data_IF_574331667064
#
_entry.id   IF_574331667064
#
_cell.length_a   1.000
_cell.length_b   1.000
_cell.length_c   1.000
_cell.angle_alpha   90.00
_cell.angle_beta   90.00
_cell.angle_gamma   90.00
#
_symmetry.space_group_name_H-M   'P 1'
#
loop_
_entity.id
_entity.type
_entity.pdbx_description
1 polymer ?
#
# COMPACT_ATOMS: atom_id res chain seq x y z
N UNK A 1 15.13 2.19 3.11
CA UNK A 1 14.26 2.37 1.65
C UNK A 1 13.54 3.79 1.70
N UNK A 2 13.53 4.25 0.14
CA UNK A 2 12.60 6.04 0.08
C UNK A 2 12.11 6.08 -1.19
N UNK A 3 10.67 6.31 -1.44
CA UNK A 3 9.85 6.40 -2.26
C UNK A 3 9.89 8.13 -2.56
N UNK A 4 10.47 8.52 -3.75
CA UNK A 4 9.89 9.76 -3.75
C UNK A 4 8.88 10.61 -5.32
N UNK A 5 7.69 11.00 -4.84
CA UNK A 5 7.12 11.46 -5.99
C UNK A 5 7.56 13.32 -6.13
N UNK A 6 8.73 13.37 -7.46
CA UNK A 6 9.17 14.37 -7.06
C UNK A 6 7.95 15.82 -8.12
N UNK A 7 7.06 15.58 -8.83
CA UNK A 7 6.25 15.98 -9.92
C UNK A 7 5.05 16.13 -8.67
N UNK A 8 4.58 17.16 -8.56
CA UNK A 8 3.91 17.39 -7.70
C UNK A 8 1.85 17.17 -8.35
N UNK A 9 2.09 17.36 -9.67
CA UNK A 9 1.00 16.77 -11.11
C UNK A 9 0.71 15.42 -10.00
N UNK A 10 1.35 14.16 -9.68
CA UNK A 10 1.16 12.89 -9.76
C UNK A 10 0.88 12.72 -8.13
N UNK A 11 0.42 13.63 -7.77
CA UNK A 11 0.12 13.37 -6.16
C UNK A 11 -1.67 13.02 -6.07
N UNK A 12 -1.45 12.57 -5.10
CA UNK A 12 -3.13 12.32 -4.72
C UNK A 12 -3.80 10.92 -5.86
N UNK A 13 -3.06 10.95 -6.61
CA UNK A 13 -3.45 9.90 -7.81
C UNK A 13 -3.05 8.21 -7.35
N UNK A 14 -2.90 8.00 -6.28
CA UNK A 14 -2.08 6.80 -6.02
C UNK A 14 -0.89 5.64 -5.87
N UNK A 15 -0.07 6.76 -6.72
CA UNK A 15 0.78 6.03 -7.32
C UNK A 15 1.90 5.67 -6.15
N UNK A 16 1.94 6.50 -4.88
CA UNK A 16 2.41 6.69 -3.71
C UNK A 16 2.34 5.26 -3.23
N UNK A 17 0.70 4.66 -2.92
CA UNK A 17 0.29 3.44 -2.84
C UNK A 17 0.98 2.25 -3.47
N UNK A 18 0.64 2.62 -4.86
CA UNK A 18 1.11 1.71 -6.06
C UNK A 18 2.49 0.90 -5.49
N UNK A 19 3.51 2.18 -5.54
CA UNK A 19 4.92 2.29 -5.27
C UNK A 19 5.40 1.80 -4.40
N UNK A 20 4.57 1.36 -3.13
CA UNK A 20 4.91 0.85 -1.74
C UNK A 20 4.73 -0.40 -1.84
N UNK A 21 3.07 -0.72 -2.64
CA UNK A 21 3.02 -2.15 -2.75
C UNK A 21 3.75 -3.09 -3.27
N UNK A 22 4.16 -2.82 -4.59
CA UNK A 22 5.17 -2.98 -5.46
C UNK A 22 6.47 -3.83 -4.46
N UNK A 23 7.04 -2.32 -4.06
CA UNK A 23 8.30 -2.85 -3.26
C UNK A 23 8.29 -3.28 -2.11
N UNK A 24 6.93 -3.84 -1.47
CA UNK A 24 6.36 -4.72 -0.43
C UNK A 24 6.26 -6.19 -0.62
N UNK A 25 6.10 -6.25 -2.12
CA UNK A 25 5.51 -7.66 -2.98
C UNK A 25 7.13 -8.12 -3.29
N UNK A 26 8.16 -7.10 -3.67
CA UNK A 26 9.31 -7.57 -3.68
C UNK A 26 10.25 -8.09 -2.62
N UNK A 27 10.05 -7.25 -1.29
CA UNK A 27 10.41 -7.06 -0.08
C UNK A 27 10.08 -9.05 0.61
N UNK A 28 8.96 -9.12 0.55
CA UNK A 28 8.16 -9.99 0.89
C UNK A 28 8.43 -11.78 0.33
N UNK A 29 7.93 -11.65 -1.12
CA UNK A 29 7.91 -12.35 -1.84
C UNK A 29 9.21 -12.83 -2.49
N UNK A 30 10.58 -11.78 -3.21
CA UNK A 30 11.69 -12.34 -3.71
C UNK A 30 13.06 -12.07 -2.95
N UNK A 31 12.87 -11.28 -1.86
CA UNK A 31 13.59 -11.17 -0.98
C UNK A 31 14.10 -11.88 0.46
N UNK A 32 12.61 -12.47 0.32
CA UNK A 32 12.04 -13.44 1.79
C UNK A 32 12.59 -12.64 3.08
N UNK A 33 12.59 -11.39 3.23
CA UNK A 33 12.73 -10.37 3.90
C UNK A 33 11.46 -10.55 5.41
N UNK A 34 11.87 -10.85 6.61
CA UNK A 34 11.21 -11.27 7.99
C UNK A 34 10.09 -9.83 8.01
N UNK A 35 10.77 -8.57 7.44
CA UNK A 35 10.30 -7.39 8.45
C UNK A 35 10.62 -6.12 7.53
N UNK A 36 10.06 -5.36 7.55
CA UNK A 36 10.25 -3.75 6.87
C UNK A 36 10.05 -2.65 7.32
N UNK A 37 11.06 -1.71 7.93
CA UNK A 37 10.59 -0.31 8.51
C UNK A 37 10.91 0.67 7.57
N UNK A 38 10.55 1.59 7.97
CA UNK A 38 10.50 3.04 7.18
C UNK A 38 10.74 4.00 8.82
N UNK A 39 10.83 5.07 8.30
CA UNK A 39 10.99 6.74 9.01
C UNK A 39 10.13 7.45 7.85
N UNK A 40 9.39 8.71 9.00
CA UNK A 40 8.96 9.37 8.75
C UNK A 40 8.50 10.66 9.37
N UNK A 41 8.99 11.36 8.93
CA UNK A 41 8.65 12.95 9.68
C UNK A 41 7.18 13.40 9.89
N UNK A 42 7.09 13.85 11.13
CA UNK A 42 5.50 13.94 11.64
C UNK A 42 4.64 14.79 10.78
N UNK A 43 5.67 15.96 10.34
CA UNK A 43 4.98 17.24 9.17
C UNK A 43 4.12 16.36 8.01
N UNK A 44 4.56 15.28 7.65
CA UNK A 44 3.82 14.36 6.25
C UNK A 44 2.86 13.95 6.70
N UNK A 45 1.40 13.84 7.04
CA UNK A 45 0.42 13.05 7.33
C UNK A 45 -0.24 12.31 6.05
N UNK A 46 0.30 12.63 4.95
CA UNK A 46 0.06 12.22 3.58
C UNK A 46 0.56 11.03 3.61
N UNK A 47 2.17 10.77 3.95
CA UNK A 47 2.48 9.33 3.93
C UNK A 47 2.56 8.78 5.41
N UNK A 48 2.28 9.20 6.21
CA UNK A 48 1.50 8.63 7.38
C UNK A 48 0.27 7.83 6.75
N UNK A 49 -0.83 8.48 7.05
CA UNK A 49 -2.05 7.78 6.42
C UNK A 49 -1.52 6.74 5.21
N UNK A 50 -0.69 6.48 4.53
CA UNK A 50 -0.88 5.93 3.11
C UNK A 50 0.31 4.51 3.78
N UNK A 51 1.30 4.91 5.28
CA UNK A 51 1.80 3.73 5.56
C UNK A 51 0.43 2.98 6.80
N UNK A 52 0.19 3.34 7.49
CA UNK A 52 -0.83 2.90 8.27
C UNK A 52 -2.00 2.12 6.95
N UNK A 53 -2.47 2.91 6.12
CA UNK A 53 -3.59 2.06 5.23
C UNK A 53 -2.94 0.86 5.17
N UNK A 54 -1.48 0.65 4.35
CA UNK A 54 -0.15 -0.62 4.45
C UNK A 54 -0.47 -1.42 5.31
N UNK A 55 -0.21 -0.88 6.40
CA UNK A 55 -0.68 -1.68 7.76
C UNK A 55 0.87 -2.00 8.48
N UNK A 56 1.74 -1.04 8.17
CA UNK A 56 2.45 -0.53 9.10
C UNK A 56 1.93 -0.30 10.43
N UNK A 57 2.49 -0.81 11.42
CA UNK A 57 2.14 -0.18 12.95
C UNK A 57 3.27 0.45 13.27
N UNK A 58 2.96 1.96 13.89
CA UNK A 58 3.97 2.70 14.68
C UNK A 58 4.56 1.98 16.08
N UNK A 59 6.16 2.16 15.85
CA UNK A 59 6.97 1.58 17.15
C UNK A 59 7.48 2.33 18.39
N UNK A 60 7.65 3.66 17.11
CA UNK A 60 8.15 4.28 18.10
C UNK A 60 8.75 6.10 17.63
N UNK A 61 8.75 6.61 18.13
CA UNK A 61 8.96 8.33 18.07
C UNK A 61 10.58 8.79 18.31
N UNK A 62 11.25 9.04 17.54
CA UNK A 62 12.79 10.46 17.72
C UNK A 62 12.06 11.32 18.10
N UNK A 63 12.34 11.95 19.73
CA UNK A 63 11.64 13.30 19.29
C UNK A 63 12.37 14.40 19.52
N UNK A 64 11.95 15.19 18.68
CA UNK A 64 13.06 16.46 17.96
C UNK A 64 14.30 16.38 17.38
N UNK A 65 14.26 15.23 16.62
CA UNK A 65 14.94 14.25 15.84
C UNK A 65 15.75 15.45 14.49
N UNK A 66 14.43 15.95 13.86
CA UNK A 66 14.96 17.10 13.04
C UNK A 66 14.90 18.85 13.52
N UNK A 67 15.85 19.48 12.74
CA UNK A 67 15.65 21.04 13.64
C UNK A 67 15.23 21.76 12.00
N UNK A 68 14.28 22.00 11.54
CA UNK A 68 14.11 22.69 10.08
C UNK A 68 13.19 24.24 10.56
N UNK A 69 14.01 25.30 9.70
CA UNK A 69 12.54 26.33 9.96
C UNK A 69 12.43 27.24 10.95
N UNK A 70 13.95 26.55 11.94
CA UNK A 70 13.55 27.27 13.07
C UNK A 70 12.59 26.35 14.51
N UNK A 71 12.32 25.34 14.11
CA UNK A 71 11.58 24.31 14.42
C UNK A 71 11.78 22.85 14.51
N UNK A 72 11.89 22.39 15.81
CA UNK A 72 12.09 20.66 15.92
C UNK A 72 11.35 19.74 14.93
N UNK A 73 11.14 18.98 14.33
CA UNK A 73 10.36 17.81 14.36
C UNK A 73 10.38 16.62 14.61
N UNK A 74 9.81 15.87 15.07
CA UNK A 74 9.24 14.17 15.22
C UNK A 74 9.68 13.35 13.99
N UNK A 75 10.20 12.25 13.81
CA UNK A 75 10.68 11.20 13.51
C UNK A 75 9.76 9.96 13.94
N UNK A 76 8.99 9.47 13.11
CA UNK A 76 8.16 8.51 13.47
C UNK A 76 8.51 7.13 13.05
N UNK A 77 8.59 6.12 13.34
CA UNK A 77 9.22 4.52 13.19
C UNK A 77 8.11 3.89 13.09
N UNK A 78 8.01 3.29 12.12
CA UNK A 78 7.00 2.29 11.55
C UNK A 78 7.58 1.19 11.18
N UNK A 79 6.80 0.05 11.51
CA UNK A 79 7.65 -1.26 11.38
C UNK A 79 5.99 -2.38 10.40
N UNK A 80 6.55 -3.04 9.53
CA UNK A 80 5.65 -4.18 8.59
C UNK A 80 6.40 -5.63 8.91
N UNK A 81 5.66 -6.71 9.74
CA UNK A 81 5.98 -7.82 10.07
C UNK A 81 5.01 -8.87 8.56
N UNK A 82 6.21 -9.77 8.27
CA UNK A 82 5.99 -10.73 6.77
C UNK A 82 4.59 -11.23 7.47
N UNK A 83 3.82 -11.92 8.06
CA UNK A 83 2.66 -12.67 8.58
C UNK A 83 1.63 -11.68 8.41
N UNK A 84 1.65 -10.31 9.07
CA UNK A 84 0.82 -9.46 8.78
C UNK A 84 0.31 -8.54 7.68
N UNK A 85 1.68 -8.44 6.38
CA UNK A 85 1.66 -8.25 5.00
C UNK A 85 0.78 -9.52 4.49
N UNK A 86 0.91 -10.66 4.91
CA UNK A 86 -0.09 -12.03 4.31
C UNK A 86 -0.86 -11.78 4.33
N UNK A 87 -1.60 -11.69 5.63
CA UNK A 87 -2.86 -11.44 5.97
C UNK A 87 -3.65 -10.89 5.87
N UNK A 88 -2.85 -9.55 5.38
CA UNK A 88 -3.53 -8.62 4.47
C UNK A 88 -3.58 -8.87 2.67
N UNK A 89 -2.86 -9.24 2.50
CA UNK A 89 -3.07 -9.53 0.77
C UNK A 89 -4.05 -10.65 0.75
N UNK A 90 -4.16 -11.73 1.66
CA UNK A 90 -5.10 -13.03 1.78
C UNK A 90 -6.47 -11.80 1.38
N UNK A 91 -6.57 -10.78 2.59
CA UNK A 91 -7.94 -10.64 2.85
C UNK A 91 -8.85 -9.68 1.51
N UNK A 92 -7.08 -9.10 0.77
CA UNK A 92 -7.34 -8.29 0.05
C UNK A 92 -7.90 -9.12 -1.26
N UNK A 93 -7.39 -10.10 -1.63
CA UNK A 93 -7.57 -11.23 -2.54
C UNK A 93 -9.18 -11.89 -2.37
N UNK A 94 -9.19 -12.07 -1.49
CA UNK A 94 -10.40 -12.55 -1.45
C UNK A 94 -12.09 -11.52 -1.55
N UNK A 95 -11.21 -10.24 -1.51
CA UNK A 95 -12.34 -8.82 -1.36
C UNK A 95 -12.76 -8.89 -2.92
N UNK A 96 -11.21 -8.76 -3.84
CA UNK A 96 -11.21 -9.01 -5.49
C UNK A 96 -12.36 -10.24 -6.02
N UNK A 97 -12.03 -11.09 -5.73
CA UNK A 97 -12.76 -12.19 -5.77
C UNK A 97 -14.18 -12.01 -5.56
N UNK A 98 -14.90 -11.74 -4.06
CA UNK A 98 -16.32 -11.58 -4.34
C UNK A 98 -16.95 -10.42 -4.91
N UNK A 99 -16.17 -8.75 -5.20
CA UNK A 99 -16.34 -8.09 -5.78
C UNK A 99 -16.69 -8.32 -7.50
N UNK A 100 -15.94 -9.20 -8.14
CA UNK A 100 -15.55 -10.36 -9.18
C UNK A 100 -17.09 -11.17 -9.89
N UNK A 101 -17.29 -11.87 -8.78
CA UNK A 101 -18.67 -12.56 -8.19
C UNK A 101 -20.02 -11.67 -8.46
N UNK A 102 -20.01 -10.30 -7.71
CA UNK A 102 -20.88 -9.66 -7.89
C UNK A 102 -21.03 -8.87 -9.29
N UNK A 103 -20.16 -8.47 -10.34
CA UNK A 103 -20.34 -7.76 -10.81
C UNK A 103 -20.38 -9.03 -12.58
N UNK A 104 -20.45 -10.08 -12.51
CA UNK A 104 -20.76 -11.05 -12.93
C UNK A 104 -22.04 -11.61 -13.02
N UNK A 105 -22.50 -11.91 -11.38
CA UNK A 105 -24.39 -11.85 -11.65
C UNK A 105 -24.85 -10.60 -11.87
N UNK A 106 -24.58 -9.24 -11.51
CA UNK A 106 -25.48 -8.62 -12.19
C UNK A 106 -25.23 -8.35 -13.85
N UNK A 107 -23.85 -8.72 -14.36
CA UNK A 107 -23.92 -9.28 -15.82
C UNK A 107 -25.19 -9.70 -16.37
N UNK A 108 -25.05 -11.27 -15.65
CA UNK A 108 -25.90 -12.47 -15.53
C UNK A 108 -27.34 -11.49 -15.74
N UNK A 109 -27.85 -11.17 -14.95
CA UNK A 109 -29.34 -10.57 -14.35
C UNK A 109 -29.49 -9.53 -15.53
N UNK A 110 -28.43 -8.75 -16.15
CA UNK A 110 -28.71 -7.75 -17.23
C UNK A 110 -28.68 -8.12 -18.70
N UNK A 111 -28.22 -9.49 -18.92
CA UNK A 111 -28.93 -10.20 -20.16
C UNK A 111 -27.58 -9.59 -21.07
N UNK A 112 -26.77 -8.76 -20.61
CA UNK A 112 -25.66 -7.84 -21.53
C UNK A 112 -24.49 -9.16 -21.32
N UNK A 113 -24.32 -10.10 -21.94
CA UNK A 113 -22.82 -11.03 -22.13
C UNK A 113 -22.02 -10.39 -23.02
N UNK A 114 -20.68 -10.43 -22.58
CA UNK A 114 -19.53 -9.77 -23.76
C UNK A 114 -19.61 -11.26 -24.41
N UNK A 115 -19.63 -11.61 -25.57
CA UNK A 115 -19.57 -11.97 -26.58
C UNK A 115 -17.85 -13.04 -26.32
N UNK A 116 -17.87 -14.41 -25.76
CA UNK A 116 -16.99 -14.87 -25.52
C UNK A 116 -16.09 -15.04 -26.88
N UNK A 117 -14.56 -14.55 -26.58
CA UNK A 117 -13.72 -14.72 -27.19
C UNK A 117 -13.38 -16.32 -27.44
N UNK A 118 -13.63 -17.52 -28.10
CA UNK A 118 -13.31 -18.72 -27.87
C UNK A 118 -11.73 -18.46 -28.11
N UNK A 119 -11.02 -19.15 -26.88
CA UNK A 119 -9.34 -19.37 -27.05
C UNK A 119 -9.51 -20.82 -27.88
N UNK A 120 -9.80 -21.00 -29.18
CA UNK A 120 -9.14 -21.84 -29.58
C UNK A 120 -8.16 -22.43 -29.51
N UNK A 121 -8.18 -24.22 -29.00
CA UNK A 121 -7.26 -25.42 -28.50
C UNK A 121 -6.13 -25.31 -29.37
#
# INVERSE_FOLDING_TARGET
>A
MSIGLGDSANWGKGYGNEATRLALGFAFNELNLHRVQLTVFNYNPRAIHLYEKLGFQQEGIYREFLQRDGRRFDMYLYGLLRHEWEARERGRSNSEESLQRLRLARLWASKDLPKSNKVDL
#
